data_IF_378610884005
#
_entry.id   IF_378610884005
#
_cell.length_a   1.000
_cell.length_b   1.000
_cell.length_c   1.000
_cell.angle_alpha   90.00
_cell.angle_beta   90.00
_cell.angle_gamma   90.00
#
_symmetry.space_group_name_H-M   'P 1'
#
loop_
_entity.id
_entity.type
_entity.pdbx_description
1 polymer ?
#
# COMPACT_ATOMS: atom_id res chain seq x y z
N UNK A 1 4.20 -24.51 -37.70
CA UNK A 1 3.59 -24.75 -36.57
C UNK A 1 4.57 -24.71 -35.59
N UNK A 2 4.50 -24.01 -34.06
CA UNK A 2 3.68 -23.20 -33.44
C UNK A 2 3.92 -22.92 -32.64
N UNK A 3 5.08 -22.23 -32.05
CA UNK A 3 5.09 -21.85 -30.55
C UNK A 3 4.75 -21.06 -30.18
N UNK A 4 3.07 -21.57 -29.31
CA UNK A 4 2.45 -20.82 -28.64
C UNK A 4 3.31 -21.06 -27.21
N UNK A 5 3.80 -19.91 -27.09
CA UNK A 5 4.68 -19.46 -25.78
C UNK A 5 3.21 -18.60 -24.69
N UNK A 6 2.76 -19.25 -23.85
CA UNK A 6 1.18 -18.75 -23.06
C UNK A 6 2.09 -17.99 -21.72
N UNK A 7 2.69 -16.70 -22.00
CA UNK A 7 3.22 -15.61 -21.41
C UNK A 7 2.42 -15.87 -19.89
N UNK A 8 2.57 -17.24 -18.96
CA UNK A 8 1.94 -16.81 -17.61
C UNK A 8 3.04 -15.86 -17.03
N UNK A 9 2.85 -14.27 -17.28
CA UNK A 9 3.86 -13.88 -16.41
C UNK A 9 3.44 -13.89 -15.01
N UNK A 10 4.62 -14.54 -14.12
CA UNK A 10 4.52 -14.51 -12.34
C UNK A 10 4.16 -13.37 -12.50
N UNK A 11 2.79 -13.15 -11.80
CA UNK A 11 2.82 -11.87 -11.12
C UNK A 11 4.01 -11.28 -10.38
N UNK A 12 5.16 -10.41 -9.86
CA UNK A 12 6.14 -10.71 -9.30
C UNK A 12 5.74 -10.08 -7.87
N UNK A 13 6.25 -10.95 -7.24
CA UNK A 13 5.62 -10.70 -5.67
C UNK A 13 5.60 -9.38 -5.81
N UNK A 14 4.65 -8.40 -5.26
CA UNK A 14 4.50 -6.84 -4.78
C UNK A 14 5.51 -6.58 -3.90
N UNK A 15 6.68 -5.53 -4.58
CA UNK A 15 7.74 -5.11 -3.42
C UNK A 15 6.86 -5.25 -2.17
N UNK A 16 7.37 -5.83 -0.62
CA UNK A 16 6.69 -5.24 0.47
C UNK A 16 6.98 -4.20 0.63
N UNK A 17 5.86 -2.64 0.59
CA UNK A 17 6.44 -1.58 0.41
C UNK A 17 6.66 -1.44 1.76
N UNK A 18 8.12 -1.19 1.92
CA UNK A 18 8.22 -0.59 3.44
C UNK A 18 8.52 0.85 3.91
N UNK A 19 7.32 0.90 4.33
CA UNK A 19 6.96 2.05 4.77
C UNK A 19 8.47 3.24 5.66
N UNK A 20 8.07 4.10 5.81
CA UNK A 20 9.51 4.83 6.47
C UNK A 20 8.67 5.41 7.37
N UNK A 21 9.78 5.22 8.78
CA UNK A 21 8.71 5.67 9.86
C UNK A 21 7.52 6.77 9.94
N UNK A 22 8.34 7.47 9.24
CA UNK A 22 7.05 9.06 8.73
C UNK A 22 6.08 8.45 8.36
N UNK A 23 5.62 7.64 7.30
CA UNK A 23 4.46 6.58 6.72
C UNK A 23 3.63 6.15 7.89
N UNK A 24 4.35 5.36 8.58
CA UNK A 24 3.66 4.62 9.13
C UNK A 24 3.58 5.69 10.80
N UNK A 25 4.06 6.77 11.02
CA UNK A 25 3.55 7.52 12.02
C UNK A 25 2.11 8.67 11.77
N UNK A 26 2.21 8.76 9.86
CA UNK A 26 1.31 9.18 9.92
C UNK A 26 -0.35 8.52 9.54
N UNK A 27 0.19 6.83 9.33
CA UNK A 27 -1.06 6.27 9.60
C UNK A 27 -1.87 6.04 10.90
N UNK A 28 -0.56 5.71 11.70
CA UNK A 28 -1.22 5.79 13.43
C UNK A 28 -2.32 7.32 13.38
N UNK A 29 -1.69 8.26 13.22
CA UNK A 29 -2.15 9.51 13.49
C UNK A 29 -3.70 10.02 13.07
N UNK A 30 -3.58 9.04 11.63
CA UNK A 30 -4.96 9.00 10.54
C UNK A 30 -5.48 8.46 11.19
N UNK A 31 -5.44 6.91 12.04
CA UNK A 31 -5.95 5.87 12.53
C UNK A 31 -6.76 6.22 13.90
N UNK A 32 -5.69 7.02 14.77
CA UNK A 32 -6.33 7.73 15.64
C UNK A 32 -6.99 8.57 15.93
N UNK A 33 -7.08 9.88 14.73
CA UNK A 33 -8.02 10.54 13.84
C UNK A 33 -9.59 10.36 13.53
N UNK A 34 -9.31 9.13 12.97
CA UNK A 34 -10.44 8.39 12.24
C UNK A 34 -10.19 8.82 10.76
N UNK A 35 -9.92 9.45 10.81
CA UNK A 35 -9.20 10.09 9.07
C UNK A 35 -8.50 9.22 8.52
N UNK A 36 -8.44 7.55 7.68
CA UNK A 36 -7.99 7.43 7.36
C UNK A 36 -7.95 7.40 5.98
N UNK A 37 -7.07 7.92 5.35
CA UNK A 37 -5.86 7.88 4.51
C UNK A 37 -6.69 8.96 3.42
N UNK A 38 -8.13 9.91 3.50
CA UNK A 38 -8.38 10.60 2.48
C UNK A 38 -7.20 11.86 2.29
N UNK A 39 -6.73 12.32 3.48
CA UNK A 39 -6.03 13.96 3.03
C UNK A 39 -4.26 12.94 2.85
N UNK A 40 -3.94 11.56 3.27
CA UNK A 40 -2.72 11.31 3.41
C UNK A 40 -2.08 11.13 1.68
N UNK A 41 -3.04 10.35 0.96
CA UNK A 41 -3.15 10.01 -0.32
C UNK A 41 -3.03 10.84 -1.10
N UNK A 42 -4.12 11.88 -0.80
CA UNK A 42 -3.88 13.40 -1.86
C UNK A 42 -2.68 14.35 -1.50
N UNK A 43 -2.00 14.18 -0.49
CA UNK A 43 -0.36 15.06 -0.44
C UNK A 43 0.76 13.63 -0.93
N UNK A 44 0.15 12.89 -1.35
CA UNK A 44 1.32 11.57 -1.98
C UNK A 44 2.11 11.04 -0.79
N UNK A 45 1.64 11.02 0.36
CA UNK A 45 2.70 10.45 1.93
C UNK A 45 2.39 9.09 1.32
N UNK A 46 1.35 8.72 1.52
CA UNK A 46 0.99 7.05 1.83
C UNK A 46 -0.34 6.61 1.60
N UNK A 47 -0.35 5.38 0.65
CA UNK A 47 -1.71 5.28 0.71
C UNK A 47 -2.32 4.28 1.31
N UNK A 48 -4.27 4.43 1.18
CA UNK A 48 -5.16 3.58 2.39
C UNK A 48 -4.33 2.33 2.49
N UNK A 49 -4.01 2.02 1.26
CA UNK A 49 -3.67 0.34 1.05
C UNK A 49 -2.43 -0.21 2.03
N UNK A 50 -1.19 1.04 1.84
CA UNK A 50 -0.26 0.76 2.47
C UNK A 50 -0.33 1.09 3.96
N UNK A 51 -1.32 2.13 4.41
CA UNK A 51 -1.60 2.08 5.97
C UNK A 51 -2.13 0.62 6.73
N UNK A 52 -3.09 0.07 5.91
CA UNK A 52 -3.29 -0.75 5.75
C UNK A 52 -3.18 -2.45 6.13
N UNK A 53 -1.83 -2.33 5.36
CA UNK A 53 -0.96 -3.51 5.27
C UNK A 53 0.00 -3.34 6.34
N UNK A 54 0.45 -1.93 6.78
CA UNK A 54 1.18 -1.76 8.06
C UNK A 54 0.55 -1.81 9.16
N UNK A 55 -0.67 -1.43 9.32
CA UNK A 55 -1.39 -1.10 10.60
C UNK A 55 -2.60 -2.44 10.89
N UNK A 56 -2.95 -2.81 9.90
CA UNK A 56 -4.23 -4.06 10.30
C UNK A 56 -5.45 -3.92 10.07
N UNK A 57 -5.72 -2.12 10.07
CA UNK A 57 -6.83 -1.36 10.53
C UNK A 57 -6.87 -0.30 9.64
N UNK A 58 -7.78 0.66 9.41
CA UNK A 58 -8.01 1.71 8.58
C UNK A 58 -7.66 1.27 7.05
N UNK A 59 -8.50 0.28 6.77
CA UNK A 59 -9.04 0.24 5.88
C UNK A 59 -10.63 0.21 5.60
#
# INVERSE_FOLDING_TARGET
SGCKVSEETPEAPKPKKELSELQISACNTADEAGTCNTRLEEIGIVTKEDCCEVLGKCC
#
